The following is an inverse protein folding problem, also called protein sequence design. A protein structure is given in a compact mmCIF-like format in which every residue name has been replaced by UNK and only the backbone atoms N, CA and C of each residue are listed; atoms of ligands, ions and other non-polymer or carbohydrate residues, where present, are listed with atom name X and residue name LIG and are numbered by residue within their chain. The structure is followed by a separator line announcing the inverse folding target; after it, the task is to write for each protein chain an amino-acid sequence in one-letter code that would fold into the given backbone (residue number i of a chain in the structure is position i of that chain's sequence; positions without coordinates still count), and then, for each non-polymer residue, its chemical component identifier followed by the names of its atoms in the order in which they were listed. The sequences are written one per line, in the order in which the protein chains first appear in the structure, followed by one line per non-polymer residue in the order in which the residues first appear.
data_IF_627354072775
#
_entry.id   IF_627354072775
#
_cell.length_a   1.000
_cell.length_b   1.000
_cell.length_c   1.000
_cell.angle_alpha   90.00
_cell.angle_beta   90.00
_cell.angle_gamma   90.00
#
_symmetry.space_group_name_H-M   'P 1'
#
loop_
_entity.id
_entity.type
_entity.pdbx_description
1 polymer ?
#
# COMPACT_ATOMS: atom_id res chain seq x y z
N UNK A 1 30.76 -15.77 14.42
CA UNK A 1 29.93 -15.28 14.07
C UNK A 1 29.94 -13.68 13.44
N UNK A 2 29.37 -13.15 12.84
CA UNK A 2 28.65 -11.73 12.35
C UNK A 2 28.33 -10.84 13.59
N UNK A 3 29.55 -9.66 13.61
CA UNK A 3 29.00 -8.54 15.45
C UNK A 3 27.74 -8.52 14.93
N UNK A 4 27.03 -8.32 13.89
CA UNK A 4 25.57 -7.67 13.61
C UNK A 4 24.84 -9.23 13.71
N UNK A 5 25.29 -10.35 13.64
CA UNK A 5 24.13 -11.10 13.43
C UNK A 5 22.62 -11.00 14.09
N UNK A 6 22.68 -10.68 15.80
CA UNK A 6 21.42 -10.67 16.37
C UNK A 6 20.77 -9.38 15.74
N UNK A 7 21.29 -8.05 15.75
CA UNK A 7 21.25 -7.49 14.82
C UNK A 7 20.32 -7.46 13.74
N UNK A 8 20.75 -8.02 12.58
CA UNK A 8 19.86 -8.57 11.49
C UNK A 8 18.94 -9.29 11.81
N UNK A 9 18.92 -10.17 12.96
CA UNK A 9 17.66 -10.98 13.04
C UNK A 9 16.56 -10.08 13.73
N UNK A 10 16.83 -9.17 14.22
CA UNK A 10 16.36 -8.41 14.85
C UNK A 10 15.37 -7.52 14.18
N UNK A 11 16.34 -7.11 13.34
CA UNK A 11 15.82 -6.05 12.20
C UNK A 11 14.76 -6.83 10.96
N UNK A 12 15.19 -7.85 10.70
CA UNK A 12 14.24 -8.62 9.40
C UNK A 12 12.73 -9.49 10.86
N UNK A 13 12.83 -9.82 11.78
CA UNK A 13 11.58 -10.01 12.94
C UNK A 13 10.90 -8.60 12.83
N UNK A 14 11.45 -7.56 13.11
CA UNK A 14 10.78 -6.59 13.28
C UNK A 14 9.86 -5.98 11.86
N UNK A 15 10.31 -6.09 10.78
CA UNK A 15 9.94 -6.09 9.64
C UNK A 15 8.22 -6.69 9.13
N UNK A 16 9.36 -8.01 9.35
CA UNK A 16 8.00 -9.43 9.17
C UNK A 16 7.08 -8.81 10.03
N UNK A 17 6.86 -8.09 11.23
CA UNK A 17 5.79 -7.92 12.34
C UNK A 17 4.55 -6.56 12.15
N UNK A 18 5.73 -5.81 11.69
CA UNK A 18 5.62 -4.57 11.01
C UNK A 18 4.41 -4.54 9.35
N UNK A 19 5.28 -5.47 8.85
CA UNK A 19 4.53 -5.76 7.44
C UNK A 19 3.15 -6.26 7.32
N UNK A 20 3.52 -7.21 8.82
CA UNK A 20 2.00 -8.10 8.96
C UNK A 20 0.87 -7.41 9.75
N UNK A 21 1.14 -6.32 9.91
CA UNK A 21 0.12 -5.25 10.89
C UNK A 21 -0.37 -4.84 9.69
N UNK A 22 0.53 -4.07 8.91
CA UNK A 22 0.22 -3.03 7.53
C UNK A 22 -0.96 -4.38 6.82
N UNK A 23 -0.42 -5.45 5.78
CA UNK A 23 -1.29 -6.42 5.88
C UNK A 23 -2.68 -6.81 6.39
N UNK A 24 -2.78 -6.83 7.63
CA UNK A 24 -3.80 -6.71 8.57
C UNK A 24 -4.59 -6.10 8.52
N UNK A 25 -4.17 -4.32 8.33
CA UNK A 25 -4.99 -3.56 8.93
C UNK A 25 -5.53 -3.14 6.97
N UNK A 26 -5.27 -3.92 5.88
CA UNK A 26 -5.21 -4.24 4.61
C UNK A 26 -6.64 -4.78 4.07
N UNK A 27 -6.33 -5.77 4.98
CA UNK A 27 -7.64 -6.59 4.90
C UNK A 27 -8.96 -6.31 5.63
N UNK A 28 -8.71 -5.54 6.79
CA UNK A 28 -9.59 -5.26 7.12
C UNK A 28 -10.22 -4.23 6.60
N UNK A 29 -9.90 -3.49 5.69
CA UNK A 29 -10.56 -2.06 5.05
C UNK A 29 -11.86 -3.27 3.98
N UNK A 30 -11.81 -4.84 3.94
CA UNK A 30 -13.11 -4.69 2.75
C UNK A 30 -14.44 -5.28 4.31
N UNK A 31 -14.06 -5.27 5.39
CA UNK A 31 -15.82 -4.98 6.27
C UNK A 31 -15.33 -3.32 6.54
N UNK A 32 -15.30 -2.54 6.06
CA UNK A 32 -15.76 -0.96 6.50
C UNK A 32 -16.85 -0.57 5.07
N UNK A 33 -17.12 0.78 5.54
CA UNK A 33 -17.90 1.46 4.87
C UNK A 33 -17.21 2.41 3.59
N UNK A 34 -17.29 1.77 2.55
CA UNK A 34 -15.80 1.58 1.55
C UNK A 34 -15.75 3.33 1.29
N UNK A 35 -17.28 4.38 1.67
CA UNK A 35 -17.19 5.57 1.51
C UNK A 35 -16.61 6.74 2.53
N UNK A 36 -15.90 6.30 3.87
CA UNK A 36 -14.97 6.59 4.29
C UNK A 36 -13.66 6.17 4.40
N UNK A 37 -13.06 5.49 3.34
CA UNK A 37 -12.18 5.43 3.03
C UNK A 37 -11.23 6.89 2.86
N UNK A 38 -9.73 6.91 3.64
CA UNK A 38 -9.41 8.39 3.54
C UNK A 38 -7.68 8.25 3.04
N UNK A 39 -6.73 9.43 2.55
CA UNK A 39 -5.53 9.42 2.35
C UNK A 39 -4.76 9.18 3.64
N UNK A 40 -5.47 9.74 4.42
CA UNK A 40 -4.85 9.01 6.06
C UNK A 40 -4.32 7.94 5.87
N UNK A 41 -5.86 6.99 6.24
CA UNK A 41 -5.72 5.50 6.38
C UNK A 41 -5.23 4.63 5.50
N UNK A 42 -5.06 5.22 4.00
CA UNK A 42 -4.39 4.76 2.99
C UNK A 42 -2.74 5.07 3.42
N UNK A 43 -1.92 5.80 3.48
CA UNK A 43 -0.61 6.32 3.54
C UNK A 43 -0.40 5.75 4.63
N UNK A 44 -1.46 5.19 6.23
CA UNK A 44 -0.69 4.63 6.97
C UNK A 44 -0.77 3.11 7.01
N UNK A 45 -1.61 2.64 6.00
CA UNK A 45 -1.38 1.25 5.30
C UNK A 45 -0.04 0.95 4.86
N UNK A 46 -0.04 1.32 4.24
CA UNK A 46 1.49 1.61 2.71
C UNK A 46 2.46 1.72 3.17
N UNK A 47 2.46 2.60 4.40
CA UNK A 47 3.47 2.46 5.53
C UNK A 47 3.74 1.53 6.29
N UNK A 48 3.00 0.79 6.74
CA UNK A 48 3.66 -0.63 7.72
C UNK A 48 3.65 -1.42 6.64
N UNK A 49 2.66 -1.57 5.31
CA UNK A 49 2.81 -3.10 4.36
C UNK A 49 3.86 -3.08 3.88
N UNK A 50 4.56 -1.46 3.24
CA UNK A 50 5.15 -1.70 2.16
C UNK A 50 6.61 -1.03 2.28
N UNK A 51 7.11 0.23 3.21
CA UNK A 51 8.04 0.61 3.48
C UNK A 51 9.37 -0.43 4.05
N UNK A 52 8.62 -0.95 5.27
CA UNK A 52 9.99 -1.74 6.01
C UNK A 52 10.28 -2.96 4.85
N UNK A 53 9.26 -3.93 3.86
CA UNK A 53 9.85 -5.02 3.03
C UNK A 53 10.14 -4.37 1.72
N UNK A 54 9.82 -3.29 1.56
CA UNK A 54 10.41 -2.33 0.26
C UNK A 54 11.16 -1.89 0.01
N UNK A 55 12.45 -1.85 1.12
CA UNK A 55 13.46 -1.07 1.04
C UNK A 55 14.59 -1.04 2.48
N UNK A 56 13.54 -0.76 3.68
CA UNK A 56 14.58 -0.39 5.19
C UNK A 56 15.01 -1.71 5.34
N UNK A 57 14.94 -3.06 4.86
CA UNK A 57 15.53 -3.80 5.20
C UNK A 57 16.95 -4.12 4.75
N UNK A 58 17.05 -3.41 3.32
CA UNK A 58 17.96 -3.81 2.59
C UNK A 58 18.96 -2.63 3.16
N UNK A 59 18.62 -1.34 3.20
CA UNK A 59 19.33 -0.32 3.86
C UNK A 59 20.12 -0.77 4.99
N UNK A 60 19.20 -0.79 5.88
CA UNK A 60 19.62 -1.07 7.35
C UNK A 60 20.25 -2.11 7.69
N UNK A 61 20.57 -3.44 6.55
CA UNK A 61 21.02 -4.97 6.82
C UNK A 61 22.59 -3.95 6.22
N UNK A 62 22.56 -3.48 5.10
CA UNK A 62 23.99 -2.56 4.75
C UNK A 62 24.55 -1.82 5.86
N UNK A 63 24.07 -1.21 6.17
CA UNK A 63 24.63 -0.44 7.12
C UNK A 63 25.35 -0.94 8.68
N UNK A 64 24.34 -2.42 8.82
CA UNK A 64 25.15 -2.94 9.79
C UNK A 64 26.16 -3.98 9.27
N UNK A 65 25.76 -4.66 8.10
CA UNK A 65 27.18 -5.50 7.27
C UNK A 65 28.45 -4.35 7.60
N UNK A 66 28.15 -2.85 7.34
CA UNK A 66 29.47 -2.00 7.26
C UNK A 66 29.53 -1.72 8.31
N UNK A 67 29.36 -1.59 9.36
CA UNK A 67 29.61 -1.77 10.73
C UNK A 67 29.66 -0.45 11.29
N UNK A 68 28.26 0.15 10.87
CA UNK A 68 28.07 2.04 11.26
C UNK A 68 27.00 1.53 12.54
N UNK A 69 27.54 2.64 13.68
CA UNK A 69 27.42 2.71 14.67
C UNK A 69 26.55 3.97 14.95
N UNK A 70 26.38 4.95 13.88
CA UNK A 70 25.79 5.75 14.05
C UNK A 70 24.12 6.05 14.01
N UNK A 71 22.90 6.54 15.25
CA UNK A 71 21.61 6.14 14.95
C UNK A 71 21.35 7.07 13.84
N UNK A 72 21.75 8.21 12.99
CA UNK A 72 21.32 8.84 12.73
C UNK A 72 21.24 8.43 11.53
N UNK A 73 22.04 7.69 10.83
CA UNK A 73 21.99 6.88 9.22
C UNK A 73 20.87 6.01 9.11
N UNK A 74 20.42 5.47 10.39
CA UNK A 74 19.36 4.37 10.12
C UNK A 74 18.17 4.92 10.35
N UNK A 75 17.75 5.83 10.97
CA UNK A 75 16.85 6.86 10.97
C UNK A 75 16.81 7.87 9.51
N UNK A 76 17.59 7.81 8.74
CA UNK A 76 17.41 8.62 7.81
C UNK A 76 17.73 7.67 6.32
N UNK A 77 17.57 6.38 6.66
CA UNK A 77 17.86 5.03 5.66
C UNK A 77 15.86 4.95 5.85
N UNK A 78 15.54 5.15 7.22
CA UNK A 78 14.18 4.55 7.26
C UNK A 78 13.38 5.80 7.06
N UNK A 79 13.63 6.66 6.97
CA UNK A 79 12.74 8.28 6.03
C UNK A 79 12.56 8.06 4.78
N UNK A 80 13.53 7.90 4.58
CA UNK A 80 14.03 7.24 2.87
C UNK A 80 13.04 6.44 2.39
N UNK A 81 12.81 5.24 2.90
CA UNK A 81 12.51 4.11 2.48
C UNK A 81 11.06 4.26 2.95
N UNK A 82 10.68 4.66 4.09
CA UNK A 82 9.23 5.18 4.19
C UNK A 82 8.10 6.05 2.70
N UNK A 83 9.06 7.03 2.69
CA UNK A 83 8.24 7.39 1.35
C UNK A 83 8.40 6.70 -0.02
N UNK A 84 9.75 6.22 0.13
CA UNK A 84 10.07 5.00 -1.30
C UNK A 84 8.76 3.94 -1.55
N UNK A 85 8.62 3.23 -0.20
CA UNK A 85 7.54 2.34 -0.20
C UNK A 85 5.92 3.13 -0.24
N UNK A 86 5.82 3.88 0.18
CA UNK A 86 4.48 4.95 0.17
C UNK A 86 4.14 5.15 -2.10
N UNK A 87 5.31 5.87 -2.41
CA UNK A 87 5.41 5.59 -3.78
C UNK A 87 5.44 4.38 -4.47
N UNK A 88 5.97 3.32 -3.58
CA UNK A 88 5.71 1.75 -4.80
C UNK A 88 4.67 1.36 -4.47
N UNK A 89 3.58 1.93 -3.52
CA UNK A 89 2.46 1.54 -3.02
C UNK A 89 1.33 1.90 -3.80
N UNK A 90 1.80 3.25 -4.32
CA UNK A 90 0.82 4.66 -5.02
C UNK A 90 1.09 3.90 -6.57
N UNK A 91 1.99 3.23 -6.89
CA UNK A 91 2.76 2.49 -8.40
C UNK A 91 1.46 1.52 -8.49
N UNK A 92 1.75 0.35 -7.38
CA UNK A 92 1.28 -0.83 -7.00
C UNK A 92 -0.53 -0.79 -7.75
N UNK A 93 -1.13 0.21 -6.61
CA UNK A 93 -2.67 0.04 -6.70
C UNK A 93 -3.02 0.89 -7.96
N UNK A 94 -2.07 1.63 -8.85
CA UNK A 94 -2.43 2.39 -10.40
C UNK A 94 -2.35 1.16 -11.07
N UNK A 95 -1.35 0.26 -10.85
CA UNK A 95 -0.76 -0.77 -11.84
C UNK A 95 -2.29 -1.93 -11.72
N UNK A 96 -2.02 -2.20 -10.72
CA UNK A 96 -3.48 -3.11 -10.36
C UNK A 96 -4.31 -2.55 -10.91
N UNK A 97 -5.76 -1.71 -10.90
CA UNK A 97 -6.19 -1.19 -11.57
C UNK A 97 -6.46 -0.75 -13.13
N UNK A 98 -5.46 -0.08 -13.26
CA UNK A 98 -5.33 -0.11 -15.17
C UNK A 98 -3.89 -0.97 -15.95
N UNK A 99 -3.24 -1.57 -15.44
CA UNK A 99 -2.27 -2.14 -15.62
C UNK A 99 -2.58 -2.99 -16.42
N UNK A 100 -1.38 -3.07 -17.96
CA UNK A 100 -2.10 -4.18 -18.66
C UNK A 100 -1.54 -5.62 -18.01
N UNK A 101 -2.90 -6.88 -17.95
CA UNK A 101 -2.30 -7.74 -17.44
C UNK A 101 -1.24 -8.77 -18.18
N UNK A 102 -1.12 -8.42 -19.31
CA UNK A 102 -0.07 -9.52 -20.30
C UNK A 102 1.50 -8.99 -19.97
N UNK A 103 1.18 -7.70 -19.52
CA UNK A 103 2.79 -6.85 -19.02
C UNK A 103 2.97 -7.06 -17.66
N UNK A 104 1.61 -7.43 -16.79
CA UNK A 104 2.46 -7.33 -15.23
C UNK A 104 2.10 -8.96 -14.68
N UNK A 105 1.76 -9.43 -15.51
CA UNK A 105 1.23 -11.02 -15.35
C UNK A 105 0.57 -11.39 -14.07
N UNK A 106 0.04 -10.66 -13.54
CA UNK A 106 -1.41 -10.75 -12.87
C UNK A 106 -2.24 -9.80 -13.15
N UNK A 107 -3.59 -10.48 -12.86
CA UNK A 107 -5.16 -9.53 -12.85
C UNK A 107 -5.39 -8.54 -11.42
N UNK A 108 -5.33 -7.32 -11.41
CA UNK A 108 -5.76 -6.78 -10.72
C UNK A 108 -6.89 -7.32 -9.92
N UNK A 109 -6.72 -6.96 -8.73
CA UNK A 109 -8.25 -7.63 -7.43
C UNK A 109 -8.39 -6.16 -6.33
N UNK A 110 -8.29 -5.54 -6.46
CA UNK A 110 -8.04 -4.48 -5.42
C UNK A 110 -9.53 -3.96 -5.31
N UNK A 111 -10.11 -3.74 -6.77
CA UNK A 111 -11.40 -3.04 -6.15
C UNK A 111 -12.28 -4.34 -6.15
N UNK A 112 -12.06 -5.70 -6.65
CA UNK A 112 -13.12 -6.55 -6.02
C UNK A 112 -13.25 -7.29 -4.73
N UNK A 113 -11.69 -7.05 -3.87
CA UNK A 113 -11.49 -6.95 -2.53
C UNK A 113 -11.85 -6.53 -1.76
N UNK A 114 -11.96 -5.27 -2.84
CA UNK A 114 -12.68 -3.55 -1.52
C UNK A 114 -11.40 -3.43 -0.61
N UNK A 115 -10.32 -3.17 -1.35
CA UNK A 115 -9.18 -2.47 -0.82
C UNK A 115 -8.91 -0.94 -0.83
N UNK A 116 -8.76 -0.32 0.07
CA UNK A 116 -8.37 0.71 0.52
C UNK A 116 -7.47 1.70 -0.47
N UNK A 117 -7.38 1.86 -1.85
CA UNK A 117 -6.24 2.06 -2.75
C UNK A 117 -6.35 3.73 -2.33
N UNK A 118 -5.07 4.20 -3.31
CA UNK A 118 -4.92 5.37 -3.82
C UNK A 118 -6.12 5.99 -4.30
N UNK A 119 -6.51 5.20 -5.79
CA UNK A 119 -7.20 5.82 -6.59
C UNK A 119 -9.15 5.51 -5.69
N UNK A 120 -8.94 5.22 -5.02
CA UNK A 120 -10.38 5.11 -4.74
C UNK A 120 -10.20 6.46 -3.18
N UNK A 121 -9.39 6.26 -2.63
CA UNK A 121 -9.37 7.24 -1.74
C UNK A 121 -9.29 8.49 -2.87
N UNK A 122 -8.05 8.63 -3.58
CA UNK A 122 -8.42 10.13 -4.47
C UNK A 122 -9.77 10.33 -4.98
N UNK A 123 -10.42 9.39 -5.54
CA UNK A 123 -12.22 9.77 -6.41
C UNK A 123 -12.76 10.11 -5.24
N UNK A 124 -12.98 9.35 -3.75
CA UNK A 124 -13.79 9.72 -2.58
C UNK A 124 -13.57 11.47 -2.41
N UNK A 125 -12.28 11.90 -2.06
CA UNK A 125 -11.93 13.34 -1.74
C UNK A 125 -12.80 14.10 -3.04
N UNK A 126 -12.94 13.72 -4.39
CA UNK A 126 -13.56 14.92 -5.13
C UNK A 126 -14.77 13.84 -5.43
N UNK A 127 -15.72 12.99 -4.95
CA UNK A 127 -17.03 12.23 -5.41
C UNK A 127 -18.21 13.31 -4.83
N UNK A 128 -19.08 13.70 -5.63
CA UNK A 128 -20.08 14.16 -5.11
C UNK A 128 -21.41 13.01 -4.23
N UNK A 129 -22.04 13.22 -3.73
CA UNK A 129 -22.68 12.26 -3.00
C UNK A 129 -23.71 11.33 -3.70
N UNK A 130 -24.19 11.47 -4.86
CA UNK A 130 -24.93 10.92 -5.98
C UNK A 130 -23.14 9.74 -6.54
N UNK A 131 -22.27 10.34 -6.55
CA UNK A 131 -20.94 9.16 -7.40
C UNK A 131 -20.94 8.26 -5.91
N UNK A 132 -20.72 8.56 -4.84
CA UNK A 132 -20.44 7.91 -3.57
C UNK A 132 -21.61 7.10 -3.46
N UNK A 133 -22.36 7.01 -3.75
CA UNK A 133 -23.88 6.23 -3.23
C UNK A 133 -23.07 4.89 -4.70
N UNK A 134 -23.26 5.45 -6.08
CA UNK A 134 -22.90 4.58 -7.26
C UNK A 134 -21.55 4.00 -6.92
N UNK A 135 -20.34 4.11 -6.31
CA UNK A 135 -19.19 3.77 -5.77
C UNK A 135 -19.09 2.67 -4.39
N UNK A 136 -20.34 3.00 -3.54
CA UNK A 136 -20.65 1.88 -2.46
C UNK A 136 -21.42 0.96 -2.81
N UNK A 137 -22.39 1.06 -4.10
CA UNK A 137 -22.74 -0.20 -4.66
C UNK A 137 -22.40 -1.23 -5.72
N UNK A 138 -20.76 -0.77 -5.95
CA UNK A 138 -20.42 -1.33 -6.97
C UNK A 138 -18.85 -1.68 -6.15
N UNK A 139 -18.08 -0.95 -5.78
CA UNK A 139 -16.63 -1.64 -4.90
C UNK A 139 -16.59 -2.56 -3.86
N UNK A 140 -16.01 -3.20 -3.76
CA UNK A 140 -15.79 -4.36 -3.01
C UNK A 140 -16.65 -5.67 -3.66
N UNK A 141 -17.01 -5.83 -4.47
CA UNK A 141 -17.61 -7.09 -5.07
C UNK A 141 -17.00 -7.56 -5.88
N UNK A 142 -17.18 -8.98 -6.52
CA UNK A 142 -16.89 -10.15 -7.01
C UNK A 142 -17.92 -10.39 -8.29
N UNK A 143 -17.89 -8.87 -8.83
CA UNK A 143 -18.45 -9.02 -10.14
C UNK A 143 -17.51 -8.27 -10.75
N UNK A 144 -17.00 -8.47 -11.51
CA UNK A 144 -16.49 -7.83 -13.25
C UNK A 144 -17.21 -6.69 -13.79
N UNK A 145 -18.19 -6.35 -13.74
CA UNK A 145 -19.23 -5.32 -14.24
C UNK A 145 -18.97 -4.30 -12.77
N UNK A 146 -19.08 -4.48 -11.70
CA UNK A 146 -19.26 -3.62 -10.72
C UNK A 146 -17.45 -3.22 -10.82
N UNK A 147 -16.54 -3.73 -10.57
CA UNK A 147 -15.51 -3.50 -10.95
C UNK A 147 -14.97 -2.62 -12.21
N UNK A 148 -15.45 -2.81 -13.55
CA UNK A 148 -15.03 -2.17 -14.87
C UNK A 148 -16.15 -0.36 -14.52
N UNK A 149 -17.21 -1.07 -13.23
CA UNK A 149 -17.96 0.33 -13.27
C UNK A 149 -17.52 1.57 -12.47
N UNK A 150 -16.18 1.05 -11.82
CA UNK A 150 -15.75 1.50 -10.65
C UNK A 150 -14.64 2.29 -11.70
N UNK A 151 -13.80 1.60 -12.36
CA UNK A 151 -12.96 1.76 -13.22
C UNK A 151 -13.15 3.23 -14.30
N UNK A 152 -14.41 3.39 -14.79
CA UNK A 152 -14.94 3.95 -15.20
C UNK A 152 -15.10 5.47 -14.35
N UNK A 153 -15.71 5.09 -13.26
CA UNK A 153 -16.07 6.40 -12.46
C UNK A 153 -14.88 6.79 -12.30
N UNK A 154 -13.56 6.26 -11.90
CA UNK A 154 -12.52 6.74 -11.09
C UNK A 154 -12.26 7.54 -12.73
N UNK A 155 -12.08 7.08 -13.96
CA UNK A 155 -11.19 7.50 -14.84
C UNK A 155 -12.32 9.13 -15.50
N UNK A 156 -13.70 9.10 -14.94
CA UNK A 156 -14.60 9.84 -15.76
C UNK A 156 -13.92 11.42 -14.55
N UNK A 157 -13.41 11.17 -13.34
CA UNK A 157 -13.27 12.60 -12.72
C UNK A 157 -11.56 12.63 -12.53
N UNK A 158 -10.99 12.43 -14.07
CA UNK A 158 -9.62 12.88 -14.59
C UNK A 158 -8.40 12.69 -13.45
N UNK A 159 -8.63 11.49 -13.23
CA UNK A 159 -7.59 11.43 -12.07
C UNK A 159 -6.50 10.31 -12.79
#
# INVERSE_FOLDING_TARGET
HLDCYAKLLELLREAVFVGSIGQYLDNQTQHQDFTTFTMEQYRKIAQLKTSYMGGYIAGASALHLAGAVDPDLYQEARNFCVELGAFFQFQNDYTDCYGDTEVIGKIGTDIEEGKCTWLACKYLELATSAQKEIFKENYGKDDPLCAQRIKQLIKSQSL
#
